data_IF_483501141101
#
_entry.id   IF_483501141101
#
_cell.length_a   1.000
_cell.length_b   1.000
_cell.length_c   1.000
_cell.angle_alpha   90.00
_cell.angle_beta   90.00
_cell.angle_gamma   90.00
#
_symmetry.space_group_name_H-M   'P 1'
#
loop_
_entity.id
_entity.type
_entity.pdbx_description
1 polymer ?
#
# COMPACT_ATOMS: atom_id res chain seq x y z
N UNK A 1 -10.71 6.98 -34.64
CA UNK A 1 -11.23 5.99 -35.87
C UNK A 1 -9.40 4.81 -36.38
N UNK A 2 -10.60 3.99 -35.97
CA UNK A 2 -9.71 2.23 -36.45
C UNK A 2 -9.89 1.41 -35.43
N UNK A 3 -10.64 0.12 -34.88
CA UNK A 3 -10.62 -0.78 -34.37
C UNK A 3 -9.58 -1.74 -35.31
N UNK A 4 -8.94 -2.20 -34.94
CA UNK A 4 -8.23 -4.15 -35.22
C UNK A 4 -8.90 -5.03 -34.53
N UNK A 5 -9.93 -5.30 -35.09
CA UNK A 5 -10.44 -7.12 -34.93
C UNK A 5 -9.70 -7.77 -35.56
N UNK A 6 -9.09 -9.25 -34.70
CA UNK A 6 -8.21 -10.16 -35.77
C UNK A 6 -9.23 -11.78 -34.79
N UNK A 7 -9.82 -11.73 -36.07
CA UNK A 7 -10.24 -13.54 -35.68
C UNK A 7 -9.24 -14.30 -35.93
N UNK A 8 -9.32 -15.17 -35.53
CA UNK A 8 -8.79 -16.29 -36.41
C UNK A 8 -9.41 -17.52 -36.32
N UNK A 9 -9.83 -18.15 -37.13
CA UNK A 9 -10.58 -19.18 -37.55
C UNK A 9 -10.00 -20.30 -37.36
N UNK A 10 -11.00 -21.68 -37.08
CA UNK A 10 -10.41 -22.66 -36.98
C UNK A 10 -10.82 -23.95 -37.79
N UNK A 11 -9.89 -24.67 -38.59
CA UNK A 11 -10.21 -25.96 -39.29
C UNK A 11 -9.85 -26.49 -38.67
N UNK A 12 -11.04 -27.68 -38.15
CA UNK A 12 -10.87 -29.19 -37.99
C UNK A 12 -10.89 -30.20 -39.48
N UNK A 13 -10.52 -31.06 -39.15
CA UNK A 13 -9.85 -32.23 -39.80
C UNK A 13 -9.71 -33.21 -39.18
N UNK A 14 -10.86 -34.21 -39.20
CA UNK A 14 -10.87 -35.74 -38.27
C UNK A 14 -9.88 -36.53 -39.42
N UNK A 15 -9.46 -37.68 -38.43
CA UNK A 15 -9.47 -39.00 -38.97
C UNK A 15 -8.61 -39.17 -38.16
N UNK A 16 -9.28 -40.79 -37.14
CA UNK A 16 -9.37 -41.91 -36.83
C UNK A 16 -8.20 -42.81 -36.66
N UNK A 17 -8.18 -43.30 -35.68
CA UNK A 17 -7.44 -44.75 -34.97
C UNK A 17 -7.37 -44.69 -33.44
N UNK A 18 -8.07 -45.58 -33.43
CA UNK A 18 -8.73 -46.45 -32.08
C UNK A 18 -7.31 -47.18 -31.49
N UNK A 19 -6.90 -46.52 -30.12
CA UNK A 19 -5.78 -47.05 -29.28
C UNK A 19 -6.28 -46.35 -27.46
N UNK A 20 -6.66 -47.35 -26.97
CA UNK A 20 -6.79 -47.11 -25.73
C UNK A 20 -5.17 -47.11 -25.40
N UNK A 21 -5.03 -45.64 -24.84
CA UNK A 21 -4.24 -44.89 -24.38
C UNK A 21 -5.13 -44.80 -22.33
N UNK A 22 -4.27 -45.46 -21.15
CA UNK A 22 -4.47 -45.07 -19.85
C UNK A 22 -4.14 -44.03 -19.77
N UNK A 23 -5.00 -42.70 -19.72
CA UNK A 23 -4.12 -41.81 -19.34
C UNK A 23 -3.79 -41.99 -18.16
N UNK A 24 -2.56 -41.72 -17.74
CA UNK A 24 -2.37 -41.39 -16.35
C UNK A 24 -1.98 -39.79 -16.47
N UNK A 25 -3.32 -39.32 -15.44
CA UNK A 25 -3.18 -37.68 -15.25
C UNK A 25 -1.94 -37.50 -14.42
N UNK A 26 -0.94 -36.77 -14.89
CA UNK A 26 0.16 -36.18 -14.52
C UNK A 26 -1.17 -35.13 -13.50
N UNK A 27 -0.87 -35.12 -12.24
CA UNK A 27 -0.97 -34.27 -11.52
C UNK A 27 -0.07 -33.20 -11.67
N UNK A 28 -0.62 -32.17 -12.32
CA UNK A 28 0.77 -30.84 -12.59
C UNK A 28 0.53 -30.07 -11.04
N UNK A 29 1.16 -30.87 -9.95
CA UNK A 29 1.38 -30.26 -8.63
C UNK A 29 1.93 -28.96 -9.45
N UNK A 30 1.40 -27.83 -8.83
CA UNK A 30 2.00 -26.64 -9.06
C UNK A 30 3.77 -26.08 -8.41
N UNK A 31 4.21 -26.61 -9.32
CA UNK A 31 5.58 -25.69 -8.47
C UNK A 31 5.81 -24.33 -8.52
N UNK A 32 5.09 -24.35 -7.59
CA UNK A 32 6.02 -23.26 -7.04
C UNK A 32 7.35 -22.90 -6.48
N UNK A 33 7.90 -22.17 -8.01
CA UNK A 33 9.44 -22.23 -8.84
C UNK A 33 9.87 -21.06 -7.24
N UNK A 34 10.74 -21.69 -6.86
CA UNK A 34 11.21 -20.78 -5.59
C UNK A 34 12.24 -19.65 -6.57
N UNK A 35 11.65 -18.43 -5.64
CA UNK A 35 11.61 -16.93 -5.97
C UNK A 35 13.18 -16.73 -7.00
N UNK A 36 13.67 -16.12 -7.46
CA UNK A 36 14.88 -16.03 -8.40
C UNK A 36 15.52 -15.16 -7.08
N UNK A 37 16.97 -15.31 -7.64
CA UNK A 37 17.62 -14.34 -6.47
C UNK A 37 17.66 -12.76 -6.51
N UNK A 38 17.08 -12.23 -7.77
CA UNK A 38 16.60 -10.76 -7.34
C UNK A 38 15.39 -10.49 -7.06
N UNK A 39 14.32 -11.21 -7.00
CA UNK A 39 13.18 -11.41 -6.14
C UNK A 39 13.25 -11.56 -5.22
N UNK A 40 14.52 -12.36 -4.22
CA UNK A 40 14.72 -12.40 -2.97
C UNK A 40 15.36 -11.38 -2.40
N UNK A 41 16.08 -10.95 -3.22
CA UNK A 41 17.13 -9.66 -3.00
C UNK A 41 15.85 -8.09 -2.63
N UNK A 42 15.23 -8.16 -3.67
CA UNK A 42 14.11 -7.15 -3.51
C UNK A 42 13.05 -7.24 -2.55
N UNK A 43 12.87 -8.82 -2.42
CA UNK A 43 11.76 -9.07 -1.05
C UNK A 43 12.51 -8.82 0.47
N UNK A 44 13.64 -8.98 0.68
CA UNK A 44 14.39 -8.34 1.55
C UNK A 44 14.82 -7.09 2.16
N UNK A 45 15.33 -6.47 0.89
CA UNK A 45 15.41 -5.05 1.28
C UNK A 45 13.89 -4.07 1.33
N UNK A 46 12.76 -4.41 0.61
CA UNK A 46 11.55 -3.90 0.69
C UNK A 46 11.22 -4.37 2.48
N UNK A 47 11.75 -5.37 3.20
CA UNK A 47 11.83 -5.83 4.60
C UNK A 47 12.52 -4.48 5.71
N UNK A 48 13.62 -4.32 5.32
CA UNK A 48 14.50 -3.70 5.66
C UNK A 48 14.05 -1.90 5.82
N UNK A 49 13.76 -1.59 4.53
CA UNK A 49 13.39 -0.19 3.92
C UNK A 49 11.63 -0.30 5.15
N UNK A 50 11.24 -0.80 4.92
CA UNK A 50 9.81 -1.04 5.24
C UNK A 50 10.08 -0.54 7.19
N UNK A 51 11.10 -1.70 7.36
CA UNK A 51 11.47 -1.19 8.99
C UNK A 51 12.02 -0.41 9.61
N UNK A 52 13.30 0.11 8.29
CA UNK A 52 13.82 2.07 8.82
C UNK A 52 12.69 3.01 8.41
N UNK A 53 11.71 3.25 7.80
CA UNK A 53 10.47 4.18 8.02
C UNK A 53 9.98 4.04 9.27
N UNK A 54 9.72 2.76 9.79
CA UNK A 54 8.90 2.88 10.94
C UNK A 54 9.53 2.77 12.17
N UNK A 55 10.49 2.91 11.95
CA UNK A 55 11.01 3.28 12.87
C UNK A 55 12.03 5.14 12.97
N UNK A 56 11.43 5.95 12.26
CA UNK A 56 11.38 7.19 12.26
C UNK A 56 10.48 8.21 13.36
N UNK A 57 11.40 8.79 14.41
CA UNK A 57 10.59 9.09 15.79
C UNK A 57 9.53 10.20 15.66
N UNK A 58 9.23 10.95 14.81
CA UNK A 58 9.05 11.64 14.39
C UNK A 58 7.62 11.31 13.18
N UNK A 59 7.80 10.30 12.58
CA UNK A 59 6.90 9.60 11.59
C UNK A 59 5.40 9.85 12.97
N UNK A 60 3.92 9.88 12.58
CA UNK A 60 2.91 10.27 12.54
C UNK A 60 1.95 9.29 12.28
N UNK A 61 0.49 9.13 12.82
CA UNK A 61 -0.10 9.07 11.76
C UNK A 61 -0.90 10.02 10.90
N UNK A 62 -0.13 11.26 10.72
CA UNK A 62 -0.52 12.35 10.08
C UNK A 62 0.88 12.62 8.98
N UNK A 63 1.33 11.60 9.10
CA UNK A 63 2.11 11.30 7.44
C UNK A 63 1.74 10.02 7.00
N UNK A 64 1.98 9.75 5.80
CA UNK A 64 2.04 8.51 4.64
C UNK A 64 3.30 8.09 4.13
N UNK A 65 3.85 7.33 4.34
CA UNK A 65 4.72 6.73 3.55
C UNK A 65 4.99 5.56 2.68
N UNK A 66 5.35 5.54 1.28
CA UNK A 66 5.28 4.72 0.87
C UNK A 66 6.32 4.39 0.42
N UNK A 67 7.28 3.26 -0.50
CA UNK A 67 8.36 3.07 -1.42
C UNK A 67 7.81 1.83 -2.15
N UNK A 68 8.46 1.79 -3.11
CA UNK A 68 8.93 0.87 -4.50
C UNK A 68 10.66 0.54 -4.14
N UNK A 69 10.79 -0.34 -4.12
CA UNK A 69 12.08 -1.34 -4.67
C UNK A 69 11.67 -2.05 -6.04
N UNK A 70 13.27 -1.55 -6.80
CA UNK A 70 13.55 -2.09 -7.93
C UNK A 70 15.19 -2.22 -8.36
N UNK A 71 15.42 -3.73 -8.15
CA UNK A 71 16.41 -3.94 -8.11
C UNK A 71 17.26 -3.11 -6.69
N UNK A 72 18.26 -2.43 -6.78
CA UNK A 72 19.28 -1.74 -5.98
C UNK A 72 18.76 -0.08 -5.76
N UNK A 73 17.04 0.41 -6.60
CA UNK A 73 16.84 1.47 -6.61
C UNK A 73 15.61 1.83 -5.38
N UNK A 74 15.69 2.13 -5.05
CA UNK A 74 14.44 2.45 -3.91
C UNK A 74 13.73 4.10 -4.10
N UNK A 75 12.38 3.94 -4.58
CA UNK A 75 11.68 5.44 -4.75
C UNK A 75 10.68 5.39 -3.51
N UNK A 76 11.13 6.63 -2.59
CA UNK A 76 10.61 6.87 -1.49
C UNK A 76 8.94 7.83 -1.86
N UNK A 77 7.78 7.67 -1.30
CA UNK A 77 6.74 8.37 -1.99
C UNK A 77 5.70 8.62 -0.89
N UNK A 78 4.67 9.38 -0.81
CA UNK A 78 3.92 10.11 -0.09
C UNK A 78 4.05 11.29 0.60
N UNK A 79 3.20 11.33 1.55
CA UNK A 79 2.94 12.65 2.27
C UNK A 79 3.11 12.72 3.15
N UNK A 80 4.41 13.88 3.70
CA UNK A 80 4.52 14.18 5.39
C UNK A 80 4.46 15.32 5.60
N UNK A 81 4.27 15.65 7.23
CA UNK A 81 3.96 17.25 8.09
C UNK A 81 5.47 17.97 8.01
N UNK A 82 6.14 17.37 7.97
CA UNK A 82 7.44 17.51 8.38
C UNK A 82 8.58 17.66 7.36
N UNK A 83 9.34 18.11 6.62
CA UNK A 83 10.52 18.10 6.38
C UNK A 83 11.29 16.81 7.14
N UNK A 84 11.54 17.17 8.14
CA UNK A 84 12.81 15.96 9.03
C UNK A 84 12.22 14.76 8.83
N UNK A 85 11.04 14.33 8.23
CA UNK A 85 10.36 13.05 8.14
C UNK A 85 10.95 12.63 6.52
N UNK A 86 10.72 13.63 6.22
CA UNK A 86 11.27 13.38 4.44
C UNK A 86 13.05 12.98 4.77
N UNK A 87 13.52 13.93 4.75
CA UNK A 87 15.02 13.78 5.20
C UNK A 87 15.45 12.78 6.06
N UNK A 88 14.64 12.34 7.12
CA UNK A 88 15.19 11.08 8.05
C UNK A 88 14.86 9.87 7.20
N UNK A 89 13.52 9.63 6.41
CA UNK A 89 13.67 8.68 5.16
C UNK A 89 14.54 8.23 4.61
N UNK A 90 14.82 9.65 3.67
CA UNK A 90 15.92 9.10 2.67
C UNK A 90 17.18 8.98 3.63
N UNK A 91 17.88 9.55 3.97
CA UNK A 91 19.08 9.33 5.42
C UNK A 91 19.23 7.54 5.82
N UNK A 92 18.25 7.42 6.54
CA UNK A 92 17.98 5.70 6.81
C UNK A 92 18.29 4.69 5.88
N UNK A 93 17.13 4.71 4.74
CA UNK A 93 17.18 3.99 3.40
C UNK A 93 18.47 4.07 2.43
N UNK A 94 19.25 5.22 2.62
CA UNK A 94 20.26 5.05 1.90
C UNK A 94 21.31 4.22 2.72
N UNK A 95 21.56 4.48 3.85
CA UNK A 95 22.41 3.15 4.61
C UNK A 95 22.07 1.85 4.16
N UNK A 96 21.37 1.45 4.10
CA UNK A 96 20.77 -0.14 4.05
C UNK A 96 21.56 -0.93 2.73
N UNK A 97 22.25 -1.94 3.25
CA UNK A 97 22.86 -2.59 2.11
C UNK A 97 22.27 -2.79 0.94
N UNK A 98 22.93 -2.95 -0.16
CA UNK A 98 22.33 -3.43 -1.57
C UNK A 98 21.46 -1.95 -2.15
N UNK A 99 21.61 -1.03 -1.17
CA UNK A 99 20.72 0.58 -1.59
C UNK A 99 21.67 1.31 -2.56
N UNK A 100 21.66 1.18 -4.30
CA UNK A 100 22.62 1.98 -4.81
C UNK A 100 21.93 3.28 -5.03
N UNK A 101 21.01 3.82 -5.02
CA UNK A 101 20.01 4.89 -5.37
C UNK A 101 18.73 4.90 -4.37
N UNK A 102 18.69 5.95 -3.98
CA UNK A 102 17.61 6.81 -3.48
C UNK A 102 16.35 7.40 -4.12
N UNK A 103 15.51 7.90 -4.63
CA UNK A 103 14.80 8.53 -5.44
C UNK A 103 13.39 8.92 -4.46
N UNK A 104 13.96 10.56 -3.82
CA UNK A 104 13.18 10.72 -2.89
C UNK A 104 11.44 11.65 -3.22
N UNK A 105 10.90 11.22 -3.10
CA UNK A 105 9.29 11.99 -4.15
C UNK A 105 8.38 12.12 -3.09
N UNK A 106 8.60 12.36 -1.67
CA UNK A 106 7.53 12.28 -0.67
C UNK A 106 7.66 14.22 -0.96
N UNK A 107 5.96 14.01 -0.61
CA UNK A 107 5.27 15.36 -0.75
C UNK A 107 5.66 16.25 0.71
N UNK A 108 5.64 17.43 0.91
CA UNK A 108 5.89 17.69 1.99
C UNK A 108 4.37 18.86 1.94
N UNK A 109 3.87 18.60 2.95
CA UNK A 109 2.59 19.08 2.71
C UNK A 109 2.35 20.40 3.69
N UNK A 110 1.73 21.53 2.29
CA UNK A 110 1.76 22.53 3.13
C UNK A 110 1.13 22.98 4.86
N UNK A 111 1.80 24.06 5.27
CA UNK A 111 1.77 24.66 6.81
C UNK A 111 0.60 25.08 6.44
N UNK A 112 -0.97 24.68 7.81
CA UNK A 112 -1.86 25.03 7.55
C UNK A 112 -2.24 25.03 9.13
N UNK A 113 -3.30 26.14 9.58
CA UNK A 113 -3.48 26.04 10.85
C UNK A 113 -5.03 25.46 10.68
N UNK A 114 -5.53 25.46 9.47
CA UNK A 114 -7.02 24.41 9.35
C UNK A 114 -6.75 23.15 9.71
N UNK A 115 -5.90 22.99 8.06
CA UNK A 115 -5.47 21.82 8.34
C UNK A 115 -5.39 20.84 9.46
N UNK A 116 -4.40 21.21 10.13
CA UNK A 116 -3.77 21.03 11.60
C UNK A 116 -5.07 20.65 12.59
N UNK A 117 -5.81 21.21 12.29
CA UNK A 117 -7.23 21.18 13.29
C UNK A 117 -8.29 20.42 12.71
N UNK A 118 -8.31 20.43 11.35
CA UNK A 118 -9.32 19.04 10.87
C UNK A 118 -8.71 17.80 10.93
N UNK A 119 -6.89 18.15 10.68
CA UNK A 119 -6.31 16.44 11.47
C UNK A 119 -6.72 15.98 12.33
N UNK A 120 -6.92 16.69 13.62
CA UNK A 120 -6.71 16.71 15.09
C UNK A 120 -8.70 15.86 15.23
N UNK A 121 -9.49 16.56 14.69
CA UNK A 121 -10.53 16.05 14.52
C UNK A 121 -11.10 15.24 13.84
N UNK A 122 -10.41 14.82 12.98
CA UNK A 122 -11.19 13.66 11.98
C UNK A 122 -10.16 12.65 12.88
N UNK A 123 -8.77 12.47 13.48
CA UNK A 123 -8.03 11.68 13.98
C UNK A 123 -8.81 11.26 15.30
N UNK A 124 -9.67 12.30 16.55
CA UNK A 124 -10.68 11.84 17.17
C UNK A 124 -11.86 11.53 16.67
N UNK A 125 -12.69 11.53 15.62
CA UNK A 125 -13.41 10.77 15.09
C UNK A 125 -13.11 10.00 14.98
N UNK A 126 -12.29 9.02 14.11
CA UNK A 126 -11.93 7.84 13.77
C UNK A 126 -11.22 7.25 15.08
N UNK A 127 -10.89 7.30 16.19
CA UNK A 127 -10.19 6.71 17.11
C UNK A 127 -10.75 6.64 18.28
N UNK A 128 -11.64 7.67 18.37
CA UNK A 128 -12.96 7.10 19.39
C UNK A 128 -14.31 6.41 18.95
N UNK A 129 -14.32 5.95 17.60
CA UNK A 129 -14.96 4.73 17.30
C UNK A 129 -14.71 3.64 18.23
N UNK A 130 -15.72 2.77 18.71
CA UNK A 130 -15.33 1.21 19.55
C UNK A 130 -14.63 0.38 18.70
N UNK A 131 -15.18 0.39 17.12
CA UNK A 131 -14.02 -0.84 16.50
C UNK A 131 -13.11 -0.31 15.77
N UNK A 132 -12.55 1.23 15.62
CA UNK A 132 -11.88 1.30 15.10
C UNK A 132 -10.55 1.97 16.12
N UNK A 133 -10.90 1.64 17.48
CA UNK A 133 -10.11 2.47 18.56
C UNK A 133 -8.86 1.48 18.52
N UNK A 134 -8.80 0.25 18.72
CA UNK A 134 -7.40 -0.82 18.31
C UNK A 134 -6.43 0.12 17.33
N UNK A 135 -6.84 0.58 16.23
CA UNK A 135 -5.93 1.39 15.25
C UNK A 135 -5.35 2.36 15.95
N UNK A 136 -6.25 3.20 16.83
CA UNK A 136 -5.09 4.61 17.25
C UNK A 136 -3.76 4.33 18.38
N UNK A 137 -4.51 3.20 19.00
CA UNK A 137 -3.48 2.82 20.22
C UNK A 137 -1.80 1.98 19.95
N UNK A 138 -2.30 1.76 18.71
CA UNK A 138 -1.04 0.83 18.03
C UNK A 138 0.66 1.93 17.93
N UNK A 139 1.89 1.14 18.59
CA UNK A 139 2.78 2.01 18.39
C UNK A 139 3.36 2.31 16.83
N UNK A 140 2.62 1.54 15.79
CA UNK A 140 2.70 2.31 14.16
C UNK A 140 1.64 1.84 13.91
N UNK A 141 0.53 3.58 13.90
CA UNK A 141 -1.42 3.61 13.79
C UNK A 141 -0.89 2.63 11.92
N UNK A 142 -2.20 1.62 11.65
CA UNK A 142 -2.32 1.51 10.67
C UNK A 142 -3.54 2.11 9.34
N UNK A 143 -3.59 3.07 10.58
CA UNK A 143 -4.58 4.15 9.42
C UNK A 143 -3.89 5.41 9.34
N UNK A 144 -3.61 6.52 8.67
CA UNK A 144 -3.42 7.33 8.32
C UNK A 144 -4.32 7.96 7.62
N UNK A 145 -4.17 10.34 8.04
CA UNK A 145 -5.03 10.41 7.96
C UNK A 145 -4.10 11.94 7.62
N UNK A 146 -4.38 12.20 5.95
CA UNK A 146 -3.51 12.64 5.26
C UNK A 146 -4.71 14.10 4.66
N UNK A 147 -4.25 15.43 5.61
CA UNK A 147 -5.27 16.67 5.18
C UNK A 147 -4.28 17.98 4.46
N UNK A 148 -5.09 17.98 3.37
CA UNK A 148 -4.76 18.36 2.30
C UNK A 148 -5.72 20.21 1.45
N UNK A 149 -5.22 20.92 2.33
CA UNK A 149 -6.81 22.19 2.24
C UNK A 149 -8.02 21.88 2.39
N UNK A 150 -8.32 21.27 3.06
CA UNK A 150 -9.11 20.95 3.89
C UNK A 150 -10.09 19.43 3.34
N UNK A 151 -9.30 18.57 2.25
CA UNK A 151 -9.35 17.79 1.79
C UNK A 151 -9.00 15.95 2.50
N UNK A 152 -9.27 15.85 2.83
CA UNK A 152 -8.74 14.10 3.72
C UNK A 152 -8.76 13.29 3.08
N UNK A 153 -7.57 12.41 2.80
CA UNK A 153 -7.08 11.05 2.45
C UNK A 153 -6.83 9.88 3.53
N UNK A 154 -7.49 9.24 3.64
CA UNK A 154 -7.23 7.94 4.40
C UNK A 154 -6.42 6.88 3.69
N UNK A 155 -5.34 6.55 4.52
CA UNK A 155 -4.38 5.63 3.62
C UNK A 155 -3.91 4.52 4.77
N UNK A 156 -3.56 3.33 4.20
CA UNK A 156 -3.02 2.58 4.74
C UNK A 156 -4.05 0.70 5.28
N UNK A 157 -3.71 0.34 6.06
CA UNK A 157 -4.71 -0.93 5.93
C UNK A 157 -5.64 -1.12 7.40
N UNK A 158 -6.42 -2.10 6.99
CA UNK A 158 -7.30 -2.57 8.12
C UNK A 158 -7.75 -3.76 7.95
N UNK A 159 -8.24 -4.23 8.82
CA UNK A 159 -8.92 -5.76 8.40
C UNK A 159 -10.03 -6.04 8.64
N UNK A 160 -11.06 -5.21 8.00
CA UNK A 160 -12.40 -5.69 7.68
C UNK A 160 -12.65 -4.33 6.81
N UNK A 161 -13.76 -4.83 5.90
CA UNK A 161 -14.22 -3.82 4.88
C UNK A 161 -15.34 -2.57 5.88
N UNK A 162 -15.99 -3.80 6.86
CA UNK A 162 -16.62 -2.33 7.67
C UNK A 162 -16.04 -0.92 8.78
N UNK A 163 -14.51 -1.53 9.32
CA UNK A 163 -13.70 -0.72 9.39
C UNK A 163 -13.15 0.56 8.48
N UNK A 164 -12.76 -0.15 6.88
CA UNK A 164 -13.12 1.01 5.79
C UNK A 164 -14.48 1.60 6.43
N UNK A 165 -15.43 1.36 6.01
CA UNK A 165 -16.81 1.95 5.63
C UNK A 165 -16.90 3.13 7.00
N UNK A 166 -16.39 2.34 8.08
CA UNK A 166 -16.92 3.29 9.17
C UNK A 166 -15.63 4.83 9.52
N UNK A 167 -14.10 3.90 8.79
CA UNK A 167 -13.41 5.36 8.97
C UNK A 167 -13.82 6.67 7.96
N UNK A 168 -14.52 6.09 6.75
CA UNK A 168 -14.55 7.07 5.88
C UNK A 168 -15.94 7.74 6.22
N UNK A 169 -17.16 7.37 7.42
CA UNK A 169 -18.45 8.07 8.22
C UNK A 169 -18.03 8.63 8.87
N UNK A 170 -17.04 8.20 9.64
CA UNK A 170 -16.11 9.06 10.86
C UNK A 170 -15.52 10.40 10.13
N UNK A 171 -14.56 9.78 9.05
CA UNK A 171 -13.83 11.21 8.84
C UNK A 171 -15.08 12.28 8.14
N UNK A 172 -15.95 11.57 7.26
CA UNK A 172 -16.90 12.61 6.51
C UNK A 172 -17.21 13.51 7.33
N UNK A 173 -18.07 12.48 8.51
CA UNK A 173 -18.83 13.81 9.24
C UNK A 173 -18.38 14.92 10.13
N UNK A 174 -16.88 15.24 9.94
CA UNK A 174 -16.16 16.08 10.58
C UNK A 174 -16.06 17.18 10.15
N UNK A 175 -16.41 18.36 11.06
CA UNK A 175 -16.58 19.88 10.58
C UNK A 175 -15.43 20.37 9.62
N UNK A 176 -16.14 21.30 8.69
CA UNK A 176 -14.21 21.68 8.33
C UNK A 176 -13.79 20.60 7.06
N UNK A 177 -14.02 19.37 6.77
CA UNK A 177 -13.74 18.63 5.68
C UNK A 177 -14.69 18.82 4.35
N UNK A 178 -14.21 19.08 3.10
CA UNK A 178 -14.18 19.18 2.06
C UNK A 178 -14.69 18.10 1.49
N UNK A 179 -13.32 17.08 1.36
CA UNK A 179 -13.92 15.75 0.71
C UNK A 179 -13.06 14.90 1.71
N UNK A 180 -13.75 13.16 1.56
CA UNK A 180 -12.84 12.60 1.95
C UNK A 180 -12.33 11.16 1.34
N UNK A 181 -11.21 11.03 0.56
CA UNK A 181 -11.08 9.75 -0.28
C UNK A 181 -10.47 9.13 0.55
N UNK A 182 -10.99 7.62 0.48
CA UNK A 182 -10.89 6.33 1.41
C UNK A 182 -9.92 5.60 0.42
N UNK A 183 -8.62 5.26 0.44
CA UNK A 183 -7.71 4.94 0.00
C UNK A 183 -7.07 3.56 1.40
N UNK A 184 -7.91 3.09 2.38
CA UNK A 184 -7.23 2.16 3.05
C UNK A 184 -7.76 0.85 2.62
N UNK A 185 -7.17 -0.08 2.50
CA UNK A 185 -6.97 -1.47 2.13
C UNK A 185 -7.10 -2.04 2.99
N UNK A 186 -7.96 -3.53 2.52
CA UNK A 186 -8.38 -4.61 3.80
C UNK A 186 -7.57 -5.69 3.42
N UNK A 187 -6.97 -5.86 4.57
CA UNK A 187 -6.80 -7.07 4.71
C UNK A 187 -6.96 -8.35 3.72
N UNK A 188 -6.49 -9.21 2.89
CA UNK A 188 -6.62 -10.14 2.15
C UNK A 188 -6.05 -11.17 3.66
N UNK A 189 -6.77 -12.51 3.78
CA UNK A 189 -6.98 -13.61 4.64
C UNK A 189 -5.75 -14.28 3.86
N UNK A 190 -4.82 -14.44 4.87
CA UNK A 190 -3.67 -15.39 4.54
C UNK A 190 -4.02 -16.74 4.00
N UNK A 191 -4.22 -17.44 2.83
CA UNK A 191 -3.96 -18.86 2.22
C UNK A 191 -3.51 -18.97 2.87
N UNK A 192 -4.08 -20.29 4.07
CA UNK A 192 -3.20 -20.86 4.68
C UNK A 192 -2.72 -22.34 3.78
#
# INVERSE_FOLDING_TARGET
MKKALNTFLAAILALGSTGLAFATSIDEGSQQSAPSPSARLEQRLSGEVRHELNMIPQFTVFDNLAYRVDGGTVTLLGQVRDAIVKDSAEARVKHLEDVERVDNKIEILPASFNDDRIRGRVARAVFNDPRLFNYGIQTVPPIHIIVKNGHVNLEGVVRTQADKDDAFIRANGVSGVFSVENNLQVEQPKKG
#
